data_IF_130934687336
#
_entry.id   IF_130934687336
#
_cell.length_a   1.000
_cell.length_b   1.000
_cell.length_c   1.000
_cell.angle_alpha   90.00
_cell.angle_beta   90.00
_cell.angle_gamma   90.00
#
_symmetry.space_group_name_H-M   'P 1'
#
loop_
_entity.id
_entity.type
_entity.pdbx_description
1 polymer ?
#
# COMPACT_ATOMS: atom_id res chain seq x y z
N UNK A 1 21.30 22.13 -4.09
CA UNK A 1 20.05 22.77 -5.11
C UNK A 1 19.82 21.43 -6.26
N UNK A 2 18.86 20.75 -5.98
CA UNK A 2 18.43 19.80 -6.62
C UNK A 2 18.35 19.88 -8.53
N UNK A 3 18.16 19.14 -9.10
CA UNK A 3 17.53 19.63 -10.49
C UNK A 3 16.02 19.89 -10.71
N UNK A 4 15.62 20.28 -11.46
CA UNK A 4 14.34 21.04 -11.70
C UNK A 4 14.09 20.68 -13.33
N UNK A 5 13.14 19.53 -13.62
CA UNK A 5 13.08 19.16 -15.23
C UNK A 5 11.61 19.54 -15.63
N UNK A 6 11.54 20.50 -15.80
CA UNK A 6 9.92 20.80 -15.52
C UNK A 6 9.47 21.00 -17.54
N UNK A 7 10.79 21.39 -18.59
CA UNK A 7 10.32 22.07 -19.65
C UNK A 7 9.23 21.30 -20.65
N UNK A 8 8.31 20.07 -20.10
CA UNK A 8 7.76 19.20 -21.06
C UNK A 8 6.74 18.41 -20.53
N UNK A 9 6.75 18.93 -19.22
CA UNK A 9 5.86 17.72 -18.44
C UNK A 9 4.09 18.15 -17.50
N UNK A 10 4.51 20.15 -17.80
CA UNK A 10 3.43 20.87 -17.00
C UNK A 10 2.32 20.83 -17.46
N UNK A 11 1.91 20.38 -18.81
CA UNK A 11 0.97 21.27 -20.29
C UNK A 11 0.65 22.64 -19.98
N UNK A 12 -0.25 23.38 -19.84
CA UNK A 12 -0.84 24.61 -19.61
C UNK A 12 0.39 25.56 -18.86
N UNK A 13 0.97 25.02 -17.26
CA UNK A 13 1.41 26.50 -16.70
C UNK A 13 2.44 25.39 -15.71
N UNK A 14 3.87 25.92 -17.11
CA UNK A 14 5.28 25.02 -16.00
C UNK A 14 5.64 26.02 -14.84
N UNK A 15 5.34 27.36 -15.41
CA UNK A 15 5.45 28.06 -14.26
C UNK A 15 5.02 27.76 -12.74
N UNK A 16 3.72 27.47 -12.80
CA UNK A 16 3.28 27.06 -11.21
C UNK A 16 3.44 25.98 -10.91
N UNK A 17 4.02 24.83 -11.42
CA UNK A 17 4.35 24.01 -10.92
C UNK A 17 5.84 23.90 -10.51
N UNK A 18 7.03 24.90 -11.04
CA UNK A 18 8.24 25.51 -10.32
C UNK A 18 8.17 26.24 -9.00
N UNK A 19 6.76 27.01 -9.14
CA UNK A 19 6.76 27.49 -7.87
C UNK A 19 6.05 26.52 -6.82
N UNK A 20 5.57 25.73 -6.97
CA UNK A 20 5.12 24.46 -6.12
C UNK A 20 6.09 24.02 -5.44
N UNK A 21 6.99 23.40 -6.33
CA UNK A 21 8.38 22.94 -6.10
C UNK A 21 9.40 23.29 -5.45
N UNK A 22 9.59 24.67 -5.65
CA UNK A 22 10.31 25.64 -4.88
C UNK A 22 9.58 25.35 -3.76
N UNK A 23 9.01 26.08 -3.07
CA UNK A 23 7.60 25.69 -1.78
C UNK A 23 8.10 24.51 -1.17
N UNK A 24 7.73 23.34 -1.27
CA UNK A 24 8.08 22.04 -0.99
C UNK A 24 9.36 21.94 -0.36
N UNK A 25 10.24 22.07 -1.30
CA UNK A 25 12.00 21.83 -1.03
C UNK A 25 12.26 22.62 -0.14
N UNK A 26 12.15 23.86 -0.28
CA UNK A 26 12.25 24.89 0.90
C UNK A 26 11.72 24.78 2.38
N UNK A 27 10.43 23.84 2.55
CA UNK A 27 9.31 23.32 3.43
C UNK A 27 10.24 22.13 4.00
N UNK A 28 10.94 21.32 3.50
CA UNK A 28 10.66 19.63 3.75
C UNK A 28 12.19 19.12 2.70
N UNK A 29 12.50 18.54 3.82
CA UNK A 29 13.77 17.70 2.95
C UNK A 29 13.04 16.53 2.25
N UNK A 30 13.21 16.86 0.64
CA UNK A 30 13.03 16.12 -0.03
C UNK A 30 13.78 15.22 -1.47
N UNK A 31 13.70 13.90 -1.45
CA UNK A 31 14.46 13.28 -1.97
C UNK A 31 14.34 13.68 -3.62
N UNK A 32 12.93 13.44 -3.54
CA UNK A 32 12.34 13.29 -5.34
C UNK A 32 10.56 13.21 -5.60
N UNK A 33 10.56 14.03 -6.59
CA UNK A 33 9.19 14.54 -6.59
C UNK A 33 8.55 14.18 -7.94
N UNK A 34 7.73 13.23 -8.21
CA UNK A 34 6.89 13.18 -9.28
C UNK A 34 5.22 13.52 -9.92
N UNK A 35 5.19 14.15 -10.76
CA UNK A 35 4.02 14.75 -11.34
C UNK A 35 3.21 13.92 -11.95
N UNK A 36 1.93 13.85 -11.67
CA UNK A 36 1.09 12.42 -12.62
C UNK A 36 -0.11 13.51 -13.70
N UNK A 37 -0.58 13.17 -14.26
CA UNK A 37 -1.84 13.89 -15.05
C UNK A 37 -3.23 12.77 -14.70
N UNK A 38 -4.21 13.29 -13.74
CA UNK A 38 -5.52 12.51 -13.80
C UNK A 38 -5.99 12.05 -14.77
N UNK A 39 -6.90 10.91 -14.65
CA UNK A 39 -7.46 10.45 -16.01
C UNK A 39 -9.36 10.63 -15.26
N UNK A 40 -10.40 10.29 -16.40
CA UNK A 40 -11.64 10.79 -15.73
C UNK A 40 -12.36 10.06 -14.57
N UNK A 41 -11.22 8.78 -14.00
CA UNK A 41 -11.35 7.94 -13.03
C UNK A 41 -11.00 8.62 -11.39
N UNK A 42 -10.18 9.92 -11.48
CA UNK A 42 -9.37 10.46 -10.76
C UNK A 42 -9.93 11.44 -10.11
N UNK A 43 -10.04 12.37 -8.81
CA UNK A 43 -10.47 13.00 -8.78
C UNK A 43 -9.97 14.22 -8.92
N UNK A 44 -8.46 14.44 -9.27
CA UNK A 44 -7.71 15.12 -9.40
C UNK A 44 -7.24 15.41 -10.72
N UNK A 45 -6.62 17.04 -11.14
CA UNK A 45 -6.36 17.10 -12.53
C UNK A 45 -4.85 16.52 -12.76
N UNK A 46 -4.15 17.06 -11.46
CA UNK A 46 -2.73 16.56 -11.58
C UNK A 46 -2.23 16.33 -10.08
N UNK A 47 -1.50 15.49 -9.89
CA UNK A 47 -1.26 14.55 -8.53
C UNK A 47 0.41 14.91 -8.69
N UNK A 48 1.36 15.47 -7.45
CA UNK A 48 2.44 15.57 -7.13
C UNK A 48 2.86 14.28 -6.05
N UNK A 49 3.37 13.64 -6.34
CA UNK A 49 3.99 12.94 -5.25
C UNK A 49 5.14 12.91 -4.67
N UNK A 50 5.24 13.17 -3.36
CA UNK A 50 6.48 13.98 -2.91
C UNK A 50 7.18 12.64 -2.03
N UNK A 51 8.45 11.93 -2.74
CA UNK A 51 9.41 11.28 -1.83
C UNK A 51 10.38 11.89 -0.92
N UNK A 52 9.84 11.83 0.50
CA UNK A 52 11.16 12.83 1.23
C UNK A 52 12.05 12.08 1.21
N UNK A 53 13.37 12.85 2.00
CA UNK A 53 14.37 12.38 2.34
C UNK A 53 14.96 11.63 3.62
N UNK A 54 16.02 10.74 3.30
CA UNK A 54 15.62 10.01 4.51
C UNK A 54 16.20 10.56 6.23
N UNK A 55 16.28 11.62 6.08
CA UNK A 55 16.58 12.41 7.58
C UNK A 55 15.33 12.03 8.48
N UNK A 56 15.55 11.05 9.63
CA UNK A 56 14.52 10.92 10.84
C UNK A 56 14.35 11.77 11.20
N UNK A 57 14.24 13.44 11.03
CA UNK A 57 13.80 14.24 12.19
C UNK A 57 12.33 14.38 11.97
N UNK A 58 11.31 14.16 11.27
CA UNK A 58 10.56 14.98 11.25
C UNK A 58 9.12 13.86 10.62
N UNK A 59 8.11 13.35 11.41
CA UNK A 59 7.24 12.27 11.18
C UNK A 59 6.11 13.27 10.42
N UNK A 60 5.75 13.00 9.03
CA UNK A 60 4.63 12.86 8.08
C UNK A 60 3.60 13.99 8.94
N UNK A 61 3.02 13.53 10.02
CA UNK A 61 1.95 14.64 10.59
C UNK A 61 2.51 15.67 10.76
N UNK A 62 3.60 15.77 11.07
CA UNK A 62 4.33 17.63 11.60
C UNK A 62 4.35 18.32 10.27
N UNK A 63 4.08 17.86 9.13
CA UNK A 63 4.58 18.19 7.38
C UNK A 63 3.48 18.69 7.07
N UNK A 64 2.10 17.67 7.21
CA UNK A 64 1.25 17.93 6.88
C UNK A 64 0.75 19.00 6.33
N UNK A 65 0.42 19.85 7.66
CA UNK A 65 0.00 21.41 7.72
C UNK A 65 0.46 22.59 6.97
N UNK A 66 2.29 22.13 6.48
CA UNK A 66 2.66 23.00 6.11
C UNK A 66 2.68 22.85 4.42
N UNK A 67 2.33 21.60 4.13
CA UNK A 67 2.41 20.99 2.62
C UNK A 67 1.23 21.85 2.23
N UNK A 68 0.06 21.43 3.25
CA UNK A 68 -1.22 22.01 2.76
C UNK A 68 -1.53 23.26 2.27
N UNK A 69 -0.94 24.27 3.34
CA UNK A 69 -1.14 25.59 3.33
C UNK A 69 -0.04 26.36 1.67
N UNK A 70 0.92 24.72 1.26
CA UNK A 70 1.25 25.53 -0.06
C UNK A 70 0.16 24.80 -1.52
N UNK A 71 -0.42 23.92 -1.01
CA UNK A 71 -1.94 23.60 -1.90
C UNK A 71 -2.80 24.40 -1.94
N UNK A 72 -3.18 25.21 -0.81
CA UNK A 72 -4.65 25.44 -0.93
C UNK A 72 -4.65 26.74 -2.03
N UNK A 73 -3.75 27.56 -2.32
CA UNK A 73 -3.78 28.15 -3.79
C UNK A 73 -3.99 28.09 -5.04
N UNK A 74 -3.74 26.60 -5.03
CA UNK A 74 -3.54 25.11 -6.37
C UNK A 74 -4.58 24.34 -6.08
N UNK A 75 -5.78 24.82 -6.40
CA UNK A 75 -6.83 23.33 -6.72
C UNK A 75 -6.77 22.43 -7.96
N UNK A 76 -6.24 22.86 -8.93
CA UNK A 76 -6.10 21.94 -9.85
C UNK A 76 -4.53 20.48 -9.44
N UNK A 77 -4.04 20.55 -8.25
CA UNK A 77 -2.83 20.16 -8.04
C UNK A 77 -3.42 18.95 -6.61
N UNK A 78 -3.87 17.89 -6.54
CA UNK A 78 -3.60 17.06 -5.52
C UNK A 78 -2.18 16.80 -4.91
N UNK A 79 -1.86 15.82 -3.94
CA UNK A 79 -0.13 15.54 -3.50
C UNK A 79 -0.34 14.21 -2.45
N UNK A 80 0.34 13.33 -2.62
CA UNK A 80 0.64 12.29 -1.34
C UNK A 80 2.43 12.57 -1.18
N UNK A 81 2.57 12.01 0.15
CA UNK A 81 4.26 11.99 0.75
C UNK A 81 3.93 10.73 1.35
N UNK A 82 5.49 10.31 1.05
CA UNK A 82 5.69 9.03 1.24
C UNK A 82 7.51 9.55 1.82
N UNK A 83 7.75 8.40 2.81
CA UNK A 83 8.67 8.42 3.31
C UNK A 83 9.74 7.70 2.11
N UNK A 84 10.69 7.67 2.01
CA UNK A 84 12.11 7.08 0.97
C UNK A 84 11.85 5.63 1.57
N UNK A 85 11.90 5.12 2.74
CA UNK A 85 12.04 3.59 3.09
C UNK A 85 10.88 3.08 2.54
N UNK A 86 9.30 3.84 2.86
CA UNK A 86 8.14 3.02 2.47
C UNK A 86 8.06 2.96 1.01
N UNK A 87 8.10 4.08 0.39
CA UNK A 87 7.94 4.21 -0.69
C UNK A 87 9.14 3.12 -2.09
N UNK A 88 10.50 3.07 -1.26
CA UNK A 88 11.21 1.95 -1.83
C UNK A 88 11.01 0.63 -1.54
N UNK A 89 10.47 0.27 -0.19
CA UNK A 89 9.81 -1.03 -0.12
C UNK A 89 8.72 -1.49 -0.87
N UNK A 90 7.90 -0.55 -0.68
CA UNK A 90 6.10 -0.82 -1.89
C UNK A 90 6.84 -0.71 -2.99
N UNK A 91 7.73 -0.06 -3.43
CA UNK A 91 8.17 -0.23 -5.46
C UNK A 91 8.64 -2.13 -5.46
N UNK A 92 9.83 -2.15 -4.86
CA UNK A 92 10.35 -3.55 -4.66
C UNK A 92 9.52 -4.59 -4.31
N UNK A 93 8.54 -4.25 -4.05
CA UNK A 93 7.25 -5.44 -3.57
C UNK A 93 6.31 -5.52 -4.81
N UNK A 94 6.35 -4.56 -6.00
CA UNK A 94 5.65 -4.48 -7.03
C UNK A 94 4.59 -3.87 -6.52
N UNK A 95 4.08 -2.71 -5.72
CA UNK A 95 3.36 -1.71 -5.41
C UNK A 95 2.63 -1.21 -7.03
N UNK A 96 1.72 -0.92 -7.70
CA UNK A 96 1.44 -0.83 -8.48
C UNK A 96 1.24 0.68 -8.64
N UNK A 97 0.86 1.25 -7.47
CA UNK A 97 0.97 2.42 -7.53
C UNK A 97 2.19 3.66 -7.88
N UNK A 98 3.06 3.08 -7.07
CA UNK A 98 4.73 3.39 -7.09
C UNK A 98 5.21 2.82 -8.65
N UNK A 99 5.37 1.54 -9.20
CA UNK A 99 5.52 1.04 -10.53
C UNK A 99 4.60 2.36 -11.63
N UNK A 100 3.73 2.76 -11.42
CA UNK A 100 2.63 3.16 -12.27
C UNK A 100 3.18 5.13 -12.08
N UNK A 101 3.58 5.55 -10.82
CA UNK A 101 3.54 6.83 -10.78
C UNK A 101 5.01 7.68 -10.43
N UNK A 102 5.98 6.37 -9.68
CA UNK A 102 7.34 7.13 -9.46
C UNK A 102 8.04 6.51 -10.37
N UNK A 103 8.09 7.11 -11.94
CA UNK A 103 8.96 6.51 -12.37
C UNK A 103 9.72 7.69 -13.29
N UNK A 104 11.16 6.92 -14.25
CA UNK A 104 11.37 8.60 -14.75
C UNK A 104 11.18 9.62 -15.73
N UNK A 105 9.96 9.18 -16.14
CA UNK A 105 9.01 9.92 -17.31
C UNK A 105 8.05 10.61 -16.55
N UNK A 106 7.80 10.48 -15.31
CA UNK A 106 6.93 11.67 -14.17
C UNK A 106 7.67 12.68 -13.13
N UNK A 107 8.98 12.07 -13.22
CA UNK A 107 9.99 13.02 -12.35
C UNK A 107 10.25 14.14 -12.66
N UNK A 108 9.95 15.32 -11.86
CA UNK A 108 10.15 16.89 -11.98
C UNK A 108 11.32 17.47 -10.77
N UNK A 109 11.62 16.48 -9.70
CA UNK A 109 12.45 17.15 -9.26
C UNK A 109 13.36 15.56 -8.64
N UNK A 110 15.07 16.25 -8.57
CA UNK A 110 15.32 15.07 -8.03
C UNK A 110 16.57 15.88 -7.05
N UNK A 111 16.80 15.95 -6.18
CA UNK A 111 17.86 16.29 -4.85
C UNK A 111 19.54 15.66 -5.66
N UNK A 112 20.38 16.93 -5.73
CA UNK A 112 21.68 16.62 -5.99
C UNK A 112 23.04 15.93 -4.43
N UNK A 113 21.95 16.15 -3.62
CA UNK A 113 22.96 16.03 -2.58
C UNK A 113 22.93 14.39 -2.22
N UNK A 114 22.32 13.43 -3.14
CA UNK A 114 21.97 11.42 -3.17
C UNK A 114 23.03 11.17 -3.36
N UNK A 115 23.26 9.98 -2.00
CA UNK A 115 24.01 8.95 -1.85
C UNK A 115 23.05 7.88 -1.89
N UNK A 116 21.92 7.70 -2.20
CA UNK A 116 20.83 7.06 -2.32
C UNK A 116 20.35 6.30 -3.48
N UNK A 117 20.57 5.18 -4.13
CA UNK A 117 19.85 4.82 -5.29
C UNK A 117 18.27 4.12 -5.33
N UNK A 118 17.54 4.91 -6.09
CA UNK A 118 16.24 4.73 -6.28
C UNK A 118 16.07 3.39 -7.17
N UNK A 119 16.12 1.95 -6.53
CA UNK A 119 16.01 0.66 -6.87
C UNK A 119 14.70 0.62 -7.46
N UNK A 120 14.44 0.88 -8.64
CA UNK A 120 13.59 -0.06 -9.26
C UNK A 120 13.51 -1.54 -9.48
N UNK A 121 12.58 -2.33 -9.60
CA UNK A 121 13.03 -3.89 -9.06
C UNK A 121 13.87 -4.39 -10.75
N UNK A 122 15.07 -5.01 -10.37
CA UNK A 122 15.47 -5.37 -11.34
C UNK A 122 14.48 -6.97 -11.90
N UNK A 123 13.78 -7.92 -11.13
CA UNK A 123 13.12 -8.42 -11.73
C UNK A 123 12.64 -8.23 -13.20
N UNK A 124 12.55 -9.39 -13.86
CA UNK A 124 11.87 -9.35 -15.09
C UNK A 124 10.61 -8.84 -15.67
N UNK A 125 10.39 -7.50 -15.90
CA UNK A 125 8.78 -7.08 -16.43
C UNK A 125 7.72 -8.23 -16.57
N UNK A 126 8.00 -9.37 -17.07
CA UNK A 126 7.10 -10.16 -17.39
C UNK A 126 6.87 -10.57 -15.92
N UNK A 127 7.87 -11.32 -14.93
CA UNK A 127 7.88 -12.09 -13.70
C UNK A 127 7.41 -11.42 -12.56
N UNK A 128 7.14 -9.75 -12.70
CA UNK A 128 7.09 -8.94 -11.58
C UNK A 128 5.44 -8.62 -11.91
N UNK A 129 4.50 -8.92 -13.24
CA UNK A 129 3.68 -8.42 -14.03
C UNK A 129 2.78 -9.93 -13.33
N UNK A 130 3.47 -10.64 -13.27
CA UNK A 130 2.39 -12.27 -12.47
C UNK A 130 2.73 -12.49 -11.34
N UNK A 131 3.19 -11.86 -10.56
CA UNK A 131 3.75 -11.42 -8.93
C UNK A 131 2.69 -10.51 -8.79
N UNK A 132 2.85 -9.13 -9.36
CA UNK A 132 0.96 -8.41 -9.00
C UNK A 132 -0.37 -8.82 -9.49
N UNK A 133 -0.37 -10.14 -10.21
CA UNK A 133 -1.32 -10.42 -10.36
C UNK A 133 -2.20 -11.95 -9.11
N UNK A 134 -1.05 -12.33 -8.82
CA UNK A 134 -0.66 -13.48 -7.81
C UNK A 134 -1.30 -12.44 -6.35
N UNK A 135 -0.27 -11.64 -6.37
CA UNK A 135 -0.96 -11.20 -5.05
C UNK A 135 -2.67 -10.42 -5.16
N UNK A 136 -2.71 -10.18 -6.34
CA UNK A 136 -4.03 -9.47 -6.57
C UNK A 136 -5.54 -10.24 -6.13
N UNK A 137 -4.98 -11.77 -6.95
CA UNK A 137 -5.55 -12.88 -6.70
C UNK A 137 -5.91 -13.58 -5.37
N UNK A 138 -4.70 -13.65 -4.69
CA UNK A 138 -4.70 -13.84 -3.17
C UNK A 138 -5.55 -13.25 -2.78
N UNK A 139 -5.74 -11.45 -2.60
CA UNK A 139 -6.36 -10.67 -1.74
C UNK A 139 -7.97 -11.13 -2.33
N UNK A 140 -8.31 -10.89 -3.27
CA UNK A 140 -9.61 -11.53 -4.24
C UNK A 140 -9.93 -12.53 -3.42
N UNK A 141 -9.49 -13.81 -3.38
CA UNK A 141 -9.63 -14.96 -2.78
C UNK A 141 -9.81 -14.99 -0.93
N UNK A 142 -9.72 -13.87 -0.16
CA UNK A 142 -10.20 -13.83 0.47
C UNK A 142 -11.16 -12.68 0.60
N UNK A 143 -11.76 -12.07 0.49
CA UNK A 143 -13.02 -11.46 0.13
C UNK A 143 -13.66 -12.30 -0.17
N UNK A 144 -13.55 -13.05 -1.34
CA UNK A 144 -14.37 -14.67 -1.57
C UNK A 144 -14.80 -15.43 -0.74
N UNK A 145 -13.75 -15.83 0.31
CA UNK A 145 -14.24 -16.21 1.59
C UNK A 145 -14.83 -16.03 2.79
N UNK A 146 -15.16 -14.55 2.85
CA UNK A 146 -16.13 -13.49 3.39
C UNK A 146 -17.65 -13.72 2.81
N UNK A 147 -17.29 -13.16 1.72
CA UNK A 147 -18.97 -13.26 0.70
C UNK A 147 -19.46 -14.95 0.90
N UNK A 148 -18.81 -16.16 1.08
CA UNK A 148 -19.32 -17.23 1.58
C UNK A 148 -19.48 -17.27 2.87
N UNK A 149 -19.03 -16.81 3.73
CA UNK A 149 -19.39 -16.45 5.31
C UNK A 149 -20.75 -15.57 5.05
N UNK A 150 -21.35 -14.64 4.86
CA UNK A 150 -21.87 -14.16 4.17
C UNK A 150 -23.32 -14.65 3.58
N UNK A 151 -22.95 -15.60 3.11
CA UNK A 151 -23.94 -16.78 2.47
C UNK A 151 -24.33 -17.62 3.60
N UNK A 152 -23.44 -17.75 3.99
CA UNK A 152 -23.65 -19.22 5.42
C UNK A 152 -24.70 -18.97 6.26
N UNK A 153 -24.20 -17.61 6.91
CA UNK A 153 -24.92 -16.87 8.00
C UNK A 153 -26.47 -16.10 7.88
N UNK A 154 -26.82 -16.34 6.43
CA UNK A 154 -27.86 -15.83 5.86
C UNK A 154 -28.76 -16.93 5.53
N UNK A 155 -28.12 -18.36 5.47
CA UNK A 155 -29.54 -19.35 5.40
C UNK A 155 -29.74 -19.79 6.52
N UNK A 156 -28.97 -19.54 7.35
CA UNK A 156 -28.96 -20.18 8.74
C UNK A 156 -29.60 -19.28 9.90
N UNK A 157 -30.24 -17.50 8.97
CA UNK A 157 -31.27 -16.36 9.58
C UNK A 157 -30.39 -15.78 10.41
N UNK A 158 -28.67 -15.82 10.66
CA UNK A 158 -28.24 -15.20 11.31
C UNK A 158 -27.61 -13.75 10.44
N UNK A 159 -28.73 -12.94 10.08
CA UNK A 159 -28.61 -11.74 9.80
C UNK A 159 -27.57 -10.73 10.07
N UNK A 160 -27.44 -10.41 11.59
CA UNK A 160 -26.45 -9.92 11.93
C UNK A 160 -24.83 -10.73 12.06
N UNK A 161 -24.67 -11.56 12.07
CA UNK A 161 -23.51 -12.38 11.41
C UNK A 161 -22.98 -12.22 10.24
N UNK A 162 -24.28 -12.13 9.12
CA UNK A 162 -24.53 -12.36 7.86
C UNK A 162 -23.98 -10.40 7.94
N UNK A 163 -24.28 -9.56 8.00
CA UNK A 163 -23.85 -8.38 7.87
C UNK A 163 -22.52 -7.89 8.60
N UNK A 164 -21.97 -8.41 9.21
CA UNK A 164 -20.75 -8.46 10.02
C UNK A 164 -19.37 -9.18 8.84
N UNK A 165 -19.64 -10.03 7.97
CA UNK A 165 -19.45 -10.56 7.10
C UNK A 165 -19.17 -9.72 6.13
N UNK A 166 -20.18 -8.82 6.01
CA UNK A 166 -20.24 -7.91 5.03
C UNK A 166 -19.66 -6.95 5.28
N UNK A 167 -19.66 -6.39 6.33
CA UNK A 167 -18.63 -4.98 6.35
C UNK A 167 -17.03 -5.63 6.21
N UNK A 168 -16.02 -6.67 6.98
CA UNK A 168 -15.56 -7.11 6.63
C UNK A 168 -14.89 -7.16 5.06
N UNK A 169 -16.20 -7.58 4.34
CA UNK A 169 -15.57 -7.78 2.56
C UNK A 169 -15.65 -6.18 2.00
N UNK A 170 -16.16 -5.41 2.48
CA UNK A 170 -16.04 -4.17 2.15
C UNK A 170 -14.74 -3.43 2.49
N UNK A 171 -14.64 -3.32 3.99
CA UNK A 171 -13.05 -3.23 4.39
C UNK A 171 -12.09 -3.62 3.81
N UNK A 172 -11.91 -5.70 3.88
CA UNK A 172 -10.89 -6.03 2.47
C UNK A 172 -10.80 -5.04 0.99
N UNK A 173 -12.04 -4.97 0.87
CA UNK A 173 -12.31 -4.20 -0.55
C UNK A 173 -11.67 -3.29 -0.95
N UNK A 174 -12.08 -2.42 0.14
CA UNK A 174 -11.00 -0.78 0.16
C UNK A 174 -9.36 -1.01 0.86
N UNK A 175 -9.08 -1.94 1.92
CA UNK A 175 -7.76 -2.15 1.79
C UNK A 175 -7.26 -2.17 0.11
N UNK A 176 -7.62 -3.42 -0.33
CA UNK A 176 -7.23 -3.36 -2.16
C UNK A 176 -6.87 -2.50 -2.57
N UNK A 177 -7.84 -1.70 -3.03
CA UNK A 177 -8.01 -0.75 -3.39
C UNK A 177 -7.21 0.60 -2.90
N UNK A 178 -7.16 0.78 -1.96
CA UNK A 178 -6.17 1.94 -1.33
C UNK A 178 -4.38 1.64 -1.84
N UNK A 179 -4.30 0.38 -1.53
CA UNK A 179 -2.93 -0.15 -1.92
C UNK A 179 -2.71 -0.17 -3.40
N UNK A 180 -3.33 -0.35 -4.63
CA UNK A 180 -2.86 0.15 -5.55
C UNK A 180 -3.33 1.52 -6.67
N UNK A 181 -4.06 2.66 -5.51
CA UNK A 181 -4.56 3.81 -5.90
C UNK A 181 -3.71 4.65 -5.08
N UNK A 182 -3.54 4.51 -3.90
CA UNK A 182 -3.25 5.44 -3.04
C UNK A 182 -1.75 5.48 -2.68
N UNK A 183 -1.12 3.87 -3.03
CA UNK A 183 0.39 3.97 -2.85
C UNK A 183 0.41 3.14 -1.37
N UNK A 184 -0.91 3.26 -0.39
CA UNK A 184 -0.74 3.14 0.79
C UNK A 184 -1.79 2.79 1.22
N UNK A 185 -2.23 1.70 1.95
CA UNK A 185 -3.61 1.38 2.89
C UNK A 185 -3.95 2.27 4.10
N UNK A 186 -4.98 2.65 4.53
CA UNK A 186 -5.73 3.33 5.95
C UNK A 186 -5.58 2.37 6.81
N UNK A 187 -4.95 2.68 7.75
CA UNK A 187 -5.40 1.69 9.35
C UNK A 187 -6.09 2.16 10.08
N UNK A 188 -7.56 1.85 9.71
CA UNK A 188 -9.01 1.87 10.58
C UNK A 188 -9.53 0.51 10.34
N UNK A 189 -11.05 0.75 10.75
CA UNK A 189 -11.63 -0.39 10.57
C UNK A 189 -13.37 0.06 9.38
N UNK A 190 -13.35 1.50 10.36
CA UNK A 190 -14.33 2.03 9.59
C UNK A 190 -14.38 2.16 7.84
N UNK A 191 -15.61 2.39 7.15
CA UNK A 191 -15.74 2.23 5.96
C UNK A 191 -16.12 3.21 5.50
N UNK A 192 -16.24 4.06 6.19
CA UNK A 192 -16.46 5.71 6.08
C UNK A 192 -14.84 6.25 5.96
N UNK A 193 -13.98 5.92 6.70
CA UNK A 193 -12.85 6.43 6.62
C UNK A 193 -12.27 6.07 5.86
N UNK A 194 -12.61 4.52 5.32
CA UNK A 194 -11.73 4.27 4.34
C UNK A 194 -12.16 5.23 2.97
N UNK A 195 -13.52 4.94 2.62
CA UNK A 195 -13.77 5.61 1.29
C UNK A 195 -13.58 7.26 1.36
N UNK A 196 -13.44 7.83 2.28
CA UNK A 196 -13.15 9.10 2.68
C UNK A 196 -11.84 9.33 2.07
N UNK A 197 -10.56 8.32 2.47
CA UNK A 197 -9.46 8.23 1.93
C UNK A 197 -9.20 7.82 0.73
N UNK A 198 -9.89 7.20 0.00
CA UNK A 198 -9.91 6.89 -1.53
C UNK A 198 -10.55 8.18 -2.08
N UNK A 199 -11.71 8.53 -2.23
CA UNK A 199 -12.18 9.85 -2.56
C UNK A 199 -11.23 10.92 -2.72
N UNK A 200 -10.02 10.96 -1.87
CA UNK A 200 -9.04 12.08 -2.47
C UNK A 200 -8.10 11.46 -3.09
N UNK A 201 -7.96 10.45 -4.11
CA UNK A 201 -7.51 9.47 -5.21
C UNK A 201 -8.43 9.57 -6.44
N UNK A 202 -9.53 8.94 -6.25
CA UNK A 202 -11.19 8.72 -7.36
C UNK A 202 -12.36 9.42 -7.36
N UNK A 203 -12.93 9.29 -7.97
CA UNK A 203 -14.47 9.85 -8.07
C UNK A 203 -14.84 8.72 -7.92
N UNK A 204 -16.33 8.92 -7.29
CA UNK A 204 -17.15 7.94 -6.75
C UNK A 204 -17.25 6.78 -7.57
N UNK A 205 -17.21 5.84 -6.83
CA UNK A 205 -17.52 4.53 -7.62
C UNK A 205 -19.18 3.82 -7.36
N UNK A 206 -19.94 3.29 -8.26
CA UNK A 206 -21.16 3.11 -8.06
C UNK A 206 -21.22 2.01 -6.35
N UNK A 207 -20.13 1.27 -6.26
CA UNK A 207 -20.16 0.52 -5.16
C UNK A 207 -19.96 1.40 -4.10
N UNK A 208 -19.44 2.43 -3.63
CA UNK A 208 -19.31 3.00 -2.77
C UNK A 208 -20.66 4.08 -2.26
N UNK A 209 -20.87 4.18 -0.98
CA UNK A 209 -21.88 4.82 -0.50
C UNK A 209 -22.27 6.46 -0.41
N UNK A 210 -23.40 7.20 -1.13
CA UNK A 210 -23.34 8.22 -1.39
C UNK A 210 -24.22 9.29 -0.27
N UNK A 211 -23.10 10.29 0.19
CA UNK A 211 -23.32 10.47 1.53
C UNK A 211 -24.40 11.56 1.56
N UNK A 212 -25.24 11.54 0.53
CA UNK A 212 -26.15 12.87 -0.28
C UNK A 212 -27.77 12.03 -0.01
N UNK A 213 -27.44 10.58 0.00
CA UNK A 213 -28.59 9.83 0.23
C UNK A 213 -28.54 9.16 2.02
N UNK A 214 -29.89 9.51 2.48
CA UNK A 214 -30.20 9.02 3.69
C UNK A 214 -30.71 7.57 3.93
N UNK A 215 -30.56 7.03 2.52
CA UNK A 215 -31.24 5.67 2.51
C UNK A 215 -29.60 4.91 2.64
N UNK A 216 -28.71 5.26 1.93
CA UNK A 216 -27.47 4.87 1.59
C UNK A 216 -26.64 5.28 2.93
N UNK A 217 -26.69 5.92 3.31
CA UNK A 217 -26.20 6.63 4.78
C UNK A 217 -26.48 5.25 6.10
N UNK A 218 -28.01 5.20 5.61
CA UNK A 218 -28.59 4.12 6.50
C UNK A 218 -28.01 2.83 6.87
N UNK A 219 -27.77 2.21 5.43
CA UNK A 219 -26.95 1.17 4.83
C UNK A 219 -25.39 0.87 5.80
N UNK A 220 -24.71 2.29 5.48
CA UNK A 220 -23.52 2.20 5.15
C UNK A 220 -23.60 2.43 7.23
N UNK A 221 -24.56 2.94 8.10
CA UNK A 221 -23.92 2.95 9.69
C UNK A 221 -24.08 1.43 10.34
N UNK A 222 -25.50 1.04 9.82
CA UNK A 222 -25.70 -0.29 9.70
C UNK A 222 -24.56 -1.47 9.45
N UNK A 223 -23.78 -1.56 8.85
CA UNK A 223 -22.51 -1.74 7.98
C UNK A 223 -21.50 -1.69 9.36
N UNK A 224 -21.29 -0.32 9.51
CA UNK A 224 -20.34 0.33 11.02
C UNK A 224 -21.29 -0.43 11.93
N UNK A 225 -21.90 -0.26 12.24
CA UNK A 225 -22.59 -1.18 13.81
C UNK A 225 -22.52 -2.85 13.79
N UNK A 226 -22.72 -2.98 12.46
CA UNK A 226 -22.55 -5.11 12.41
C UNK A 226 -20.93 -5.20 13.12
N UNK A 227 -19.66 -4.54 12.96
CA UNK A 227 -18.74 -4.79 13.36
C UNK A 227 -18.68 -4.21 14.70
N UNK A 228 -19.10 -2.99 15.33
CA UNK A 228 -19.00 -2.73 16.70
C UNK A 228 -19.95 -3.79 17.60
N UNK A 229 -20.76 -3.98 17.01
CA UNK A 229 -22.45 -4.79 18.18
C UNK A 229 -22.54 -5.79 17.83
N UNK A 230 -22.71 -6.12 16.61
CA UNK A 230 -22.49 -7.48 16.01
C UNK A 230 -22.73 -8.78 16.81
N UNK A 231 -21.48 -8.56 17.56
CA UNK A 231 -21.05 -9.60 18.63
C UNK A 231 -21.17 -9.30 19.74
N UNK A 232 -22.08 -8.56 20.12
CA UNK A 232 -22.41 -7.91 21.70
C UNK A 232 -23.41 -7.37 22.04
N UNK A 233 -24.27 -6.64 21.29
CA UNK A 233 -25.39 -6.34 21.56
C UNK A 233 -26.91 -7.11 20.63
N UNK A 234 -27.56 -7.51 21.52
CA UNK A 234 -28.61 -8.19 21.25
C UNK A 234 -30.06 -7.20 20.77
N UNK A 235 -29.85 -5.57 20.39
CA UNK A 235 -29.99 -4.72 19.98
C UNK A 235 -30.08 -4.39 18.57
N UNK A 236 -28.95 -4.84 17.81
CA UNK A 236 -28.52 -5.17 16.33
C UNK A 236 -29.43 -5.46 15.63
N UNK A 237 -30.50 -5.08 14.81
CA UNK A 237 -31.21 -5.28 13.99
C UNK A 237 -30.83 -4.98 12.20
N UNK A 238 -30.85 -6.24 11.41
CA UNK A 238 -31.00 -5.83 9.75
C UNK A 238 -32.06 -6.59 9.08
N UNK A 239 -33.15 -6.20 8.57
CA UNK A 239 -33.55 -6.93 7.04
C UNK A 239 -32.70 -7.70 6.15
N UNK A 240 -33.58 -8.59 5.80
CA UNK A 240 -33.49 -9.29 4.45
C UNK A 240 -33.30 -8.18 3.31
N UNK A 241 -34.12 -7.27 3.18
CA UNK A 241 -34.19 -6.48 2.26
C UNK A 241 -33.20 -5.50 2.80
N UNK A 242 -32.61 -4.92 3.86
CA UNK A 242 -31.02 -4.31 4.24
C UNK A 242 -30.17 -5.37 3.27
N UNK A 243 -30.33 -6.67 3.50
CA UNK A 243 -28.79 -6.98 3.37
C UNK A 243 -28.79 -7.11 1.66
N UNK A 244 -29.60 -7.28 1.21
CA UNK A 244 -30.18 -7.47 -0.42
C UNK A 244 -29.54 -6.30 -0.66
N UNK A 245 -30.08 -5.25 -0.32
CA UNK A 245 -28.98 -3.68 -0.66
C UNK A 245 -27.56 -3.71 -1.15
N UNK A 246 -27.20 -4.16 0.27
CA UNK A 246 -25.88 -4.09 0.65
C UNK A 246 -25.18 -5.12 -0.13
N UNK A 247 -25.87 -6.30 -0.60
CA UNK A 247 -25.29 -7.38 -1.23
C UNK A 247 -25.11 -6.96 -3.09
N UNK A 248 -25.84 -6.32 -3.28
CA UNK A 248 -26.19 -5.72 -4.52
C UNK A 248 -24.75 -4.73 -4.75
N UNK A 249 -24.58 -4.20 -3.77
CA UNK A 249 -23.37 -2.68 -3.74
C UNK A 249 -22.52 -3.34 -3.59
N UNK A 250 -21.96 -4.19 -2.71
CA UNK A 250 -21.06 -5.17 -2.95
C UNK A 250 -20.79 -5.56 -3.92
N UNK A 251 -21.35 -6.50 -4.65
CA UNK A 251 -21.17 -6.73 -5.93
C UNK A 251 -20.44 -6.00 -6.88
N UNK A 252 -21.54 -4.34 -7.14
CA UNK A 252 -20.71 -3.52 -7.89
C UNK A 252 -19.60 -3.35 -7.70
N UNK A 253 -18.97 -3.42 -6.27
CA UNK A 253 -17.76 -2.80 -5.34
C UNK A 253 -16.49 -3.37 -5.42
N UNK A 254 -16.86 -4.63 -5.76
CA UNK A 254 -15.90 -5.80 -6.14
C UNK A 254 -15.57 -6.10 -7.35
N UNK A 255 -16.34 -5.68 -8.53
CA UNK A 255 -16.37 -5.37 -10.04
C UNK A 255 -15.45 -4.57 -10.59
N UNK A 256 -15.33 -2.84 -9.61
CA UNK A 256 -15.23 -1.90 -9.61
C UNK A 256 -14.09 -1.89 -9.84
N UNK A 257 -13.08 -2.66 -8.54
CA UNK A 257 -12.60 -3.04 -7.68
C UNK A 257 -11.42 -3.57 -8.90
N UNK A 258 -11.84 -4.96 -9.56
CA UNK A 258 -11.27 -5.21 -10.67
C UNK A 258 -11.07 -4.98 -12.13
N UNK A 259 -12.14 -3.80 -12.43
CA UNK A 259 -12.02 -3.06 -12.97
C UNK A 259 -10.84 -2.39 -13.53
N UNK A 260 -10.51 -1.57 -11.85
CA UNK A 260 -9.25 -0.41 -12.03
C UNK A 260 -8.42 -0.99 -11.84
N UNK A 261 -8.24 -2.19 -11.17
CA UNK A 261 -6.48 -2.94 -11.13
C UNK A 261 -6.48 -3.64 -12.60
N UNK A 262 -7.11 -4.19 -13.20
CA UNK A 262 -6.72 -4.23 -14.74
C UNK A 262 -6.27 -3.20 -15.19
N UNK A 263 -6.51 -2.13 -15.01
CA UNK A 263 -6.63 -0.59 -16.16
C UNK A 263 -5.62 -0.29 -15.75
N UNK A 264 -5.28 0.02 -14.22
CA UNK A 264 -3.82 0.11 -13.27
C UNK A 264 -2.60 -0.81 -14.20
N UNK A 265 -2.83 -2.31 -14.18
CA UNK A 265 -2.03 -3.43 -15.11
C UNK A 265 -1.94 -3.16 -16.19
N UNK A 266 -2.82 -2.78 -17.15
CA UNK A 266 -2.31 -2.37 -18.40
C UNK A 266 -1.63 -0.96 -18.44
N UNK A 267 -1.65 0.07 -17.54
CA UNK A 267 -0.58 1.16 -17.60
C UNK A 267 0.48 1.14 -16.71
N UNK A 268 0.73 -0.11 -16.39
CA UNK A 268 2.27 -0.40 -15.64
C UNK A 268 2.60 -1.46 -16.97
N UNK A 269 2.07 -2.32 -17.83
CA UNK A 269 2.35 -3.01 -18.66
C UNK A 269 2.95 -1.82 -20.43
N UNK A 270 2.01 -0.84 -20.60
CA UNK A 270 2.78 0.50 -21.45
C UNK A 270 3.42 0.86 -20.77
N UNK A 271 3.77 1.34 -19.83
CA UNK A 271 4.96 1.83 -19.51
C UNK A 271 6.37 1.30 -19.42
N UNK A 272 6.24 -0.34 -19.03
CA UNK A 272 6.95 -1.02 -19.57
C UNK A 272 7.69 -1.43 -20.44
N UNK A 273 6.95 -1.29 -21.86
CA UNK A 273 6.92 -1.75 -22.83
C UNK A 273 7.99 -0.21 -24.15
N UNK A 274 7.69 0.89 -23.55
CA UNK A 274 8.31 2.02 -23.53
C UNK A 274 9.43 1.95 -23.18
N UNK A 275 9.80 1.36 -22.31
CA UNK A 275 11.48 1.80 -21.22
C UNK A 275 12.08 0.41 -22.04
N UNK A 276 12.04 -0.61 -22.26
CA UNK A 276 12.38 -0.97 -22.89
C UNK A 276 13.68 -0.64 -24.49
N UNK A 277 12.49 0.23 -25.30
CA UNK A 277 12.91 0.36 -26.67
C UNK A 277 13.95 1.75 -26.47
N UNK A 278 14.02 2.66 -25.26
CA UNK A 278 14.63 3.82 -24.55
C UNK A 278 16.07 2.94 -24.31
N UNK A 279 15.83 1.99 -23.63
CA UNK A 279 17.31 1.15 -23.37
C UNK A 279 18.24 0.69 -24.01
N UNK A 280 18.03 0.36 -25.29
CA UNK A 280 19.09 0.33 -26.35
C UNK A 280 20.25 0.89 -26.63
N UNK A 281 20.62 1.44 -25.48
CA UNK A 281 22.32 2.40 -25.44
C UNK A 281 23.04 2.61 -24.12
N UNK A 282 23.68 1.76 -24.03
CA UNK A 282 24.30 1.86 -22.99
C UNK A 282 25.54 0.13 -22.71
N UNK A 283 26.93 0.28 -22.92
CA UNK A 283 27.87 -1.11 -22.98
C UNK A 283 27.40 -1.15 -21.71
N UNK A 284 28.18 -3.05 -21.70
CA UNK A 284 28.53 -3.17 -20.41
C UNK A 284 30.15 -3.18 -19.85
N UNK A 285 29.81 -2.94 -18.40
CA UNK A 285 30.78 -2.97 -17.41
C UNK A 285 30.88 -3.86 -16.51
N UNK A 286 32.05 -4.58 -16.19
CA UNK A 286 32.37 -6.10 -15.52
C UNK A 286 31.90 -5.92 -13.99
N UNK A 287 32.10 -7.37 -14.04
CA UNK A 287 32.05 -7.84 -12.24
C UNK A 287 33.12 -7.70 -11.72
N UNK A 288 32.78 -7.15 -10.15
CA UNK A 288 34.61 -7.78 -9.42
C UNK A 288 33.81 -8.62 -8.68
N UNK A 289 34.42 -9.89 -8.12
CA UNK A 289 34.95 -10.96 -7.59
C UNK A 289 34.45 -10.86 -5.92
N UNK A 290 33.89 -12.35 -5.30
CA UNK A 290 33.59 -12.25 -4.12
C UNK A 290 35.08 -12.40 -3.04
N UNK A 291 35.16 -11.84 -1.86
CA UNK A 291 35.75 -12.45 -0.90
C UNK A 291 35.16 -12.57 0.09
N UNK A 292 34.96 -13.84 1.15
CA UNK A 292 34.75 -13.73 2.42
C UNK A 292 34.68 -12.96 3.77
N UNK A 293 34.50 -12.66 4.31
CA UNK A 293 34.74 -12.94 6.10
C UNK A 293 33.32 -12.34 7.14
N UNK A 294 33.33 -13.70 7.82
CA UNK A 294 32.07 -14.02 8.84
C UNK A 294 32.06 -13.42 9.77
N UNK A 295 32.31 -11.84 10.12
CA UNK A 295 32.36 -11.28 11.54
C UNK A 295 31.86 -10.47 12.31
N UNK A 296 30.55 -10.14 11.56
CA UNK A 296 29.05 -9.35 11.42
C UNK A 296 28.21 -9.48 12.16
N UNK A 297 27.43 -10.88 12.28
CA UNK A 297 25.75 -10.71 11.93
C UNK A 297 25.13 -10.83 13.48
N UNK A 298 26.05 -10.33 14.55
CA UNK A 298 25.26 -9.61 15.56
C UNK A 298 25.24 -8.02 15.59
N UNK A 299 25.54 -7.39 15.01
CA UNK A 299 25.45 -6.18 14.49
C UNK A 299 24.54 -5.50 13.80
N UNK A 300 23.60 -6.75 13.48
CA UNK A 300 22.27 -6.10 11.69
C UNK A 300 21.39 -6.18 12.76
N UNK A 301 20.69 -6.41 13.53
CA UNK A 301 19.47 -6.21 14.12
C UNK A 301 19.24 -4.29 14.85
N UNK A 302 18.93 -3.70 13.85
CA UNK A 302 18.46 -2.28 13.61
C UNK A 302 17.16 -2.16 13.68
N UNK A 303 16.34 -1.60 14.38
CA UNK A 303 15.13 -1.60 14.68
C UNK A 303 14.81 0.04 14.31
N UNK A 304 13.89 0.52 13.14
CA UNK A 304 13.35 2.08 13.06
C UNK A 304 12.31 2.22 14.31
N UNK A 305 11.65 1.34 14.90
CA UNK A 305 10.75 1.54 15.96
C UNK A 305 10.78 0.69 16.76
N UNK A 306 9.90 0.88 17.95
CA UNK A 306 10.00 -0.07 19.18
C UNK A 306 8.52 -1.31 18.57
N UNK A 307 8.33 -0.68 17.79
CA UNK A 307 6.79 -1.12 17.03
C UNK A 307 7.56 -2.64 16.01
N UNK A 308 7.71 -2.26 15.23
CA UNK A 308 8.93 -3.09 14.36
C UNK A 308 9.63 -4.24 15.27
N UNK A 309 10.53 -3.60 16.34
CA UNK A 309 10.71 -4.78 16.99
C UNK A 309 10.14 -5.80 17.71
N UNK A 310 8.95 -5.26 18.16
CA UNK A 310 7.60 -5.84 18.51
C UNK A 310 7.30 -6.83 17.71
N UNK A 311 6.95 -6.72 16.31
CA UNK A 311 5.85 -7.08 15.61
C UNK A 311 7.16 -8.90 15.10
N UNK A 312 8.71 -8.25 15.05
CA UNK A 312 9.58 -9.43 14.64
C UNK A 312 9.88 -9.94 15.72
N UNK A 313 9.65 -9.67 17.01
CA UNK A 313 9.87 -10.59 18.06
C UNK A 313 8.52 -11.51 18.18
N UNK A 314 7.36 -11.00 17.78
CA UNK A 314 5.76 -11.86 17.87
C UNK A 314 5.96 -12.82 16.46
N UNK A 315 6.81 -12.31 15.60
CA UNK A 315 6.62 -13.42 14.32
C UNK A 315 7.73 -14.40 14.63
N UNK A 316 9.05 -14.31 15.44
CA UNK A 316 9.57 -15.23 16.09
C UNK A 316 9.44 -16.05 16.99
N UNK A 317 8.31 -15.18 17.92
CA UNK A 317 7.18 -15.76 18.79
C UNK A 317 6.69 -17.06 18.36
N UNK A 318 5.91 -17.06 17.09
CA UNK A 318 5.07 -17.78 16.48
C UNK A 318 5.52 -18.82 15.94
N UNK A 319 6.79 -18.73 14.98
CA UNK A 319 7.46 -19.26 14.25
C UNK A 319 8.57 -20.67 15.16
N UNK A 320 9.06 -20.65 16.30
CA UNK A 320 9.13 -21.14 17.36
C UNK A 320 8.18 -21.56 17.70
N UNK A 321 7.09 -21.95 18.10
CA UNK A 321 6.16 -22.24 19.02
C UNK A 321 5.11 -23.19 17.68
N UNK A 322 5.77 -22.95 16.20
CA UNK A 322 5.05 -23.64 15.39
C UNK A 322 5.88 -25.02 15.33
N UNK A 323 7.68 -24.75 15.35
CA UNK A 323 8.26 -25.70 15.33
C UNK A 323 8.47 -26.78 16.68
N UNK A 324 7.82 -26.30 17.65
CA UNK A 324 7.93 -27.36 19.03
C UNK A 324 6.30 -28.13 18.69
N UNK A 325 5.53 -28.14 17.43
CA UNK A 325 4.42 -28.92 17.34
C UNK A 325 4.73 -30.10 16.28
N UNK A 326 4.92 -31.14 16.65
CA UNK A 326 5.31 -32.13 15.40
C UNK A 326 4.44 -32.79 14.31
N UNK A 327 3.06 -31.86 14.53
CA UNK A 327 1.99 -32.36 13.28
C UNK A 327 2.24 -30.79 12.46
N UNK A 328 2.79 -30.04 12.18
CA UNK A 328 2.56 -28.64 11.67
C UNK A 328 3.75 -28.54 10.88
N UNK A 329 3.79 -28.29 9.63
CA UNK A 329 4.81 -27.79 9.09
C UNK A 329 5.12 -26.16 9.33
N UNK A 330 6.26 -25.98 9.34
CA UNK A 330 6.60 -24.33 9.48
C UNK A 330 6.39 -23.29 8.22
N UNK A 331 5.12 -22.20 8.70
CA UNK A 331 5.08 -21.62 7.43
C UNK A 331 6.31 -21.17 6.72
N UNK A 332 5.86 -21.04 5.33
CA UNK A 332 6.97 -20.96 4.36
C UNK A 332 7.19 -19.25 4.06
N UNK A 333 6.43 -18.29 4.85
CA UNK A 333 6.60 -17.12 4.83
C UNK A 333 6.29 -16.18 5.85
N UNK A 334 7.05 -15.93 6.65
CA UNK A 334 6.07 -15.01 7.87
C UNK A 334 6.50 -13.64 7.53
N UNK A 335 5.44 -12.36 7.56
CA UNK A 335 5.20 -11.00 7.39
C UNK A 335 6.58 -10.14 7.83
N UNK A 336 7.02 -9.17 6.74
CA UNK A 336 8.39 -8.67 7.08
C UNK A 336 9.78 -9.55 7.17
N UNK A 337 9.65 -10.67 7.32
CA UNK A 337 11.23 -11.43 6.90
C UNK A 337 11.87 -11.29 5.22
N UNK A 338 12.74 -10.74 5.22
CA UNK A 338 13.16 -11.44 4.12
C UNK A 338 14.77 -12.01 4.09
N UNK A 339 14.89 -12.28 4.81
CA UNK A 339 16.22 -12.93 5.38
C UNK A 339 15.67 -14.66 4.96
N UNK A 340 17.16 -15.24 4.49
CA UNK A 340 16.89 -16.77 4.52
C UNK A 340 16.11 -17.25 5.37
N UNK A 341 15.22 -17.87 5.74
CA UNK A 341 14.43 -18.41 6.87
C UNK A 341 15.56 -19.42 7.62
N UNK A 342 16.37 -20.08 6.59
CA UNK A 342 17.38 -20.97 7.00
C UNK A 342 18.45 -20.24 7.96
N UNK A 343 19.21 -18.99 7.52
CA UNK A 343 19.52 -18.47 8.37
C UNK A 343 19.63 -17.61 9.33
N UNK A 344 18.23 -17.21 9.41
CA UNK A 344 17.26 -16.74 10.76
C UNK A 344 17.51 -17.99 12.10
N UNK A 345 17.22 -19.33 11.37
CA UNK A 345 16.63 -20.31 12.38
C UNK A 345 17.87 -20.44 12.73
N UNK A 346 19.10 -20.33 11.83
CA UNK A 346 20.95 -20.86 11.98
C UNK A 346 21.18 -19.92 13.30
N UNK A 347 20.95 -18.39 12.91
CA UNK A 347 20.97 -17.42 14.33
C UNK A 347 20.47 -17.11 15.50
N UNK A 348 19.38 -18.33 15.52
CA UNK A 348 18.35 -18.60 16.27
C UNK A 348 19.23 -19.87 17.43
N UNK A 349 19.53 -20.44 16.55
CA UNK A 349 20.12 -21.45 16.81
C UNK A 349 21.37 -21.23 17.92
N UNK A 350 22.25 -20.01 17.37
CA UNK A 350 23.59 -19.26 17.80
C UNK A 350 23.30 -18.90 18.76
N UNK A 351 21.84 -17.99 18.88
CA UNK A 351 21.47 -17.29 20.45
C UNK A 351 20.74 -17.90 21.39
N UNK A 352 20.68 -19.37 21.36
CA UNK A 352 20.07 -20.11 22.23
C UNK A 352 21.42 -20.00 22.84
N UNK A 353 21.35 -19.95 24.17
CA UNK A 353 22.65 -20.45 25.06
C UNK A 353 22.47 -21.78 24.92
N UNK A 354 23.45 -22.45 24.29
CA UNK A 354 23.67 -23.95 24.14
C UNK A 354 24.63 -24.41 25.54
N UNK A 355 23.83 -24.30 26.70
CA UNK A 355 24.19 -25.23 27.83
C UNK A 355 23.18 -25.17 28.28
N UNK A 356 22.33 -26.46 28.50
CA UNK A 356 21.53 -27.17 29.04
C UNK A 356 22.40 -27.65 30.17
N UNK A 357 22.57 -26.49 31.47
CA UNK A 357 22.70 -27.15 32.78
C UNK A 357 21.51 -27.79 33.70
N UNK A 358 21.47 -29.22 33.18
CA UNK A 358 20.45 -29.72 34.26
C UNK A 358 20.83 -29.60 34.81
N UNK A 359 20.22 -29.41 36.32
CA UNK A 359 20.40 -29.48 37.71
C UNK A 359 21.63 -29.99 38.45
#
# INVERSE_FOLDING_TARGET
MGAISVENRAGDNPKQLCKIIAKIVEAIDVESIYLNKGTCHHSFRYRINIIMGRSHKVDIEHIMPVINSVFLDYEDFGYRVFTFSYAQSELLCGNLYFLNNCHEKSLVYKTTQNISIWNYPKEEPTKLFEKIKQDFKRDMSRMKSFKKGIQFFRAQRDLSQSAFMMHQTFEQGYRVLERFICGKTKICHSIKNHQTYVLNSLNELQGMFLPESDAETGLLDLLEDAYSSARYSHSYRITDRELDQLSQKLALFINEIKSLFNEELSVFMETMVHNDMDSCSENPLKEPTNNHESDSLVRKLEFDTPFEMLCMAKSLMVLSMTCLQDDVAPPVQVNGFHYDIMEVLQLAIELLPLKETSP
#
